data_IF_511668031675
#
_entry.id   IF_511668031675
#
_cell.length_a   1.000
_cell.length_b   1.000
_cell.length_c   1.000
_cell.angle_alpha   90.00
_cell.angle_beta   90.00
_cell.angle_gamma   90.00
#
_symmetry.space_group_name_H-M   'P 1'
#
loop_
_entity.id
_entity.type
_entity.pdbx_description
1 polymer ?
#
# COMPACT_ATOMS: atom_id res chain seq x y z
N UNK A 1 41.81 5.56 -17.53
CA UNK A 1 40.60 5.81 -17.53
C UNK A 1 40.22 6.96 -18.08
N UNK A 2 39.27 7.22 -18.82
CA UNK A 2 38.94 8.19 -20.13
C UNK A 2 37.48 9.04 -19.62
N UNK A 3 37.56 9.95 -18.13
CA UNK A 3 35.95 10.16 -17.99
C UNK A 3 35.49 10.63 -18.71
N UNK A 4 34.40 10.61 -19.51
CA UNK A 4 33.59 11.39 -20.38
C UNK A 4 32.34 12.26 -19.79
N UNK A 5 32.99 13.33 -19.62
CA UNK A 5 31.93 14.27 -18.69
C UNK A 5 31.44 15.33 -20.20
N UNK A 6 30.04 14.43 -19.77
CA UNK A 6 29.50 15.33 -20.89
C UNK A 6 28.73 16.60 -20.12
N UNK A 7 28.65 17.71 -20.86
CA UNK A 7 28.11 18.80 -20.13
C UNK A 7 26.65 19.28 -19.58
N UNK A 8 26.55 19.39 -18.22
CA UNK A 8 25.52 19.47 -17.39
C UNK A 8 24.75 21.09 -17.69
N UNK A 9 23.80 21.10 -18.26
CA UNK A 9 22.83 21.68 -18.63
C UNK A 9 21.65 21.94 -17.58
N UNK A 10 21.97 22.88 -16.39
CA UNK A 10 21.54 22.97 -15.53
C UNK A 10 20.05 23.77 -15.68
N UNK A 11 19.08 23.46 -16.05
CA UNK A 11 17.56 23.93 -16.54
C UNK A 11 16.70 24.15 -14.95
N UNK A 12 16.91 25.30 -14.67
CA UNK A 12 16.05 25.83 -13.38
C UNK A 12 14.42 25.40 -13.19
N UNK A 13 14.05 24.74 -13.07
CA UNK A 13 12.52 24.78 -13.27
C UNK A 13 11.89 24.83 -11.68
N UNK A 14 11.24 26.27 -11.91
CA UNK A 14 10.50 26.51 -10.41
C UNK A 14 9.08 25.94 -10.77
N UNK A 15 8.90 25.00 -9.66
CA UNK A 15 7.91 24.33 -9.50
C UNK A 15 7.18 24.93 -8.26
N UNK A 16 6.27 25.75 -8.04
CA UNK A 16 5.83 26.00 -6.50
C UNK A 16 5.51 25.25 -5.60
N UNK A 17 6.15 24.69 -4.94
CA UNK A 17 6.36 24.32 -4.10
C UNK A 17 7.50 24.18 -2.79
N UNK A 18 7.31 25.17 -1.34
CA UNK A 18 8.26 24.74 -0.07
C UNK A 18 9.72 25.28 -1.19
N UNK A 19 10.38 26.47 -0.70
CA UNK A 19 12.07 26.72 -0.68
C UNK A 19 13.05 25.62 -0.95
N UNK A 20 12.73 24.23 -2.20
CA UNK A 20 13.45 23.48 -2.36
C UNK A 20 14.45 24.29 -3.26
N UNK A 21 15.99 24.01 -3.80
CA UNK A 21 17.06 24.41 -4.50
C UNK A 21 17.51 23.22 -4.84
N UNK A 22 17.17 22.57 -6.14
CA UNK A 22 18.17 21.16 -6.54
C UNK A 22 19.23 21.41 -7.56
N UNK A 23 20.41 21.44 -7.34
CA UNK A 23 21.35 21.51 -7.77
C UNK A 23 22.25 20.24 -8.08
N UNK A 24 22.34 19.49 -9.50
CA UNK A 24 22.87 18.44 -10.25
C UNK A 24 24.19 18.76 -10.16
N UNK A 25 25.03 18.19 -9.49
CA UNK A 25 26.32 18.34 -9.84
C UNK A 25 27.09 16.89 -10.43
N UNK A 26 26.91 16.22 -10.74
CA UNK A 26 27.71 15.43 -11.31
C UNK A 26 26.36 14.33 -12.24
N UNK A 27 26.81 13.81 -13.35
CA UNK A 27 26.30 12.73 -14.21
C UNK A 27 27.60 11.98 -14.69
N UNK A 28 27.68 10.88 -14.54
CA UNK A 28 28.52 9.87 -15.25
C UNK A 28 28.08 8.52 -15.37
N UNK A 29 28.18 7.94 -16.89
CA UNK A 29 28.09 6.83 -16.57
C UNK A 29 29.47 5.77 -17.02
N UNK A 30 29.43 4.56 -15.62
CA UNK A 30 30.87 4.29 -15.62
C UNK A 30 31.35 3.25 -16.89
N UNK A 31 32.51 3.36 -17.22
CA UNK A 31 33.08 2.18 -18.62
C UNK A 31 33.16 0.44 -17.93
N UNK A 32 32.93 -0.19 -18.26
CA UNK A 32 31.79 -0.49 -19.93
C UNK A 32 30.06 -0.24 -19.40
N UNK A 33 30.06 0.27 -20.79
CA UNK A 33 29.07 0.72 -20.59
C UNK A 33 28.15 -0.49 -20.26
N UNK A 34 26.77 0.11 -19.50
CA UNK A 34 25.82 -1.25 -19.15
C UNK A 34 24.45 -0.65 -18.79
N UNK A 35 24.45 0.58 -19.50
CA UNK A 35 22.80 1.03 -19.87
C UNK A 35 22.50 1.96 -18.07
N UNK A 36 23.56 1.98 -17.16
CA UNK A 36 23.42 2.14 -16.11
C UNK A 36 24.15 3.74 -15.94
N UNK A 37 23.37 4.49 -15.57
CA UNK A 37 24.35 5.95 -15.11
C UNK A 37 24.38 6.71 -13.75
N UNK A 38 24.87 7.07 -12.81
CA UNK A 38 25.03 7.88 -11.58
C UNK A 38 24.66 9.31 -11.66
N UNK A 39 23.61 9.70 -11.12
CA UNK A 39 23.19 11.32 -10.88
C UNK A 39 23.54 11.26 -9.60
N UNK A 40 24.60 12.48 -9.66
CA UNK A 40 24.52 13.13 -8.21
C UNK A 40 24.18 14.66 -8.18
N UNK A 41 23.16 14.76 -7.06
CA UNK A 41 22.49 16.45 -6.85
C UNK A 41 22.57 16.65 -5.01
N UNK A 42 22.87 18.25 -5.06
CA UNK A 42 22.08 18.72 -3.81
C UNK A 42 21.08 19.26 -3.86
N UNK A 43 20.38 19.29 -2.45
CA UNK A 43 19.25 19.51 -2.19
C UNK A 43 19.07 20.49 -1.34
N UNK A 44 18.98 22.22 -1.58
CA UNK A 44 18.84 23.17 -0.34
C UNK A 44 17.43 23.02 0.08
N UNK A 45 16.86 23.71 1.74
CA UNK A 45 16.19 23.62 1.98
C UNK A 45 15.27 22.59 2.97
N UNK A 46 14.18 23.17 3.39
CA UNK A 46 13.03 21.88 3.64
C UNK A 46 12.41 20.67 2.65
N UNK A 47 13.08 19.67 3.36
CA UNK A 47 12.33 18.58 2.24
C UNK A 47 10.28 18.17 2.80
N UNK A 48 9.98 18.12 1.88
CA UNK A 48 8.37 17.76 2.20
C UNK A 48 8.22 16.59 2.71
N UNK A 49 7.05 15.73 3.66
CA UNK A 49 6.79 14.66 4.21
C UNK A 49 7.10 13.60 2.48
N UNK A 50 8.31 12.44 2.78
CA UNK A 50 7.92 11.28 1.83
C UNK A 50 8.70 11.64 0.44
N UNK A 51 9.66 13.05 0.46
CA UNK A 51 10.17 13.62 -0.89
C UNK A 51 10.79 12.28 -1.47
N UNK A 52 10.10 12.77 -2.90
CA UNK A 52 11.26 11.49 -3.87
C UNK A 52 12.03 12.81 -4.69
N UNK A 53 12.98 12.26 -5.27
CA UNK A 53 13.66 13.27 -6.84
C UNK A 53 13.09 12.59 -7.60
N UNK A 54 12.47 13.34 -8.46
CA UNK A 54 12.08 12.89 -10.26
C UNK A 54 13.45 13.04 -11.07
N UNK A 55 13.67 12.15 -11.34
CA UNK A 55 14.98 12.90 -12.86
C UNK A 55 14.60 12.41 -14.26
N UNK A 56 14.28 13.51 -14.36
CA UNK A 56 13.97 13.25 -16.43
C UNK A 56 15.24 13.02 -16.98
N UNK A 57 15.21 12.52 -17.34
CA UNK A 57 16.40 12.27 -18.39
C UNK A 57 15.74 12.13 -20.26
N UNK A 58 16.38 13.65 -20.91
CA UNK A 58 15.81 13.81 -22.32
C UNK A 58 17.28 13.49 -23.01
N UNK A 59 16.58 13.31 -23.85
CA UNK A 59 17.92 12.79 -25.30
C UNK A 59 17.42 13.60 -26.22
N UNK A 60 17.89 13.82 -27.78
CA UNK A 60 17.28 13.95 -28.97
C UNK A 60 16.06 13.93 -29.42
N UNK A 61 16.05 12.46 -28.97
CA UNK A 61 14.45 11.68 -29.72
C UNK A 61 13.14 11.02 -28.54
N UNK A 62 13.84 11.06 -27.48
CA UNK A 62 13.09 10.56 -26.32
C UNK A 62 13.18 11.02 -24.99
N UNK A 63 12.32 11.10 -23.82
CA UNK A 63 12.67 11.24 -22.52
C UNK A 63 11.91 10.36 -21.76
N UNK A 64 12.76 10.25 -20.72
CA UNK A 64 12.13 9.13 -19.30
C UNK A 64 12.41 9.49 -18.21
N UNK A 65 11.43 9.31 -17.05
CA UNK A 65 11.52 9.96 -15.48
C UNK A 65 11.75 8.29 -15.27
N UNK A 66 12.64 9.09 -13.93
CA UNK A 66 13.08 7.62 -12.34
C UNK A 66 12.33 8.62 -11.64
N UNK A 67 11.75 8.51 -10.59
CA UNK A 67 11.25 8.33 -9.58
C UNK A 67 12.75 7.80 -8.76
N UNK A 68 13.25 8.55 -7.51
CA UNK A 68 13.97 8.27 -6.57
C UNK A 68 13.42 8.31 -5.48
N UNK A 69 13.23 7.21 -4.19
CA UNK A 69 13.17 7.59 -3.11
C UNK A 69 14.09 7.68 -2.06
N UNK A 70 13.91 7.79 -0.96
CA UNK A 70 14.86 8.32 0.62
C UNK A 70 15.79 9.49 0.26
N UNK A 71 15.82 10.78 -0.31
CA UNK A 71 16.54 11.36 -0.35
C UNK A 71 16.62 12.30 0.91
N UNK A 72 17.92 13.08 0.95
CA UNK A 72 18.04 13.71 1.93
C UNK A 72 18.50 15.22 1.86
N UNK A 73 18.14 15.87 2.52
CA UNK A 73 18.47 17.37 2.70
C UNK A 73 20.37 17.33 2.27
N UNK A 74 21.03 18.12 1.45
CA UNK A 74 22.39 18.05 0.89
C UNK A 74 22.56 17.34 0.15
N UNK A 75 23.59 16.66 0.11
CA UNK A 75 24.40 15.08 -1.02
C UNK A 75 23.27 14.26 -1.00
N UNK A 76 22.83 14.16 -2.56
CA UNK A 76 21.92 12.73 -3.34
C UNK A 76 22.63 12.04 -4.20
N UNK A 77 23.15 10.60 -4.17
CA UNK A 77 23.79 9.99 -5.37
C UNK A 77 22.53 8.72 -5.48
N UNK A 78 22.34 8.63 -7.03
CA UNK A 78 21.53 7.51 -7.40
C UNK A 78 21.69 7.07 -8.48
N UNK A 79 21.85 5.60 -8.52
CA UNK A 79 21.99 4.94 -10.17
C UNK A 79 20.94 4.84 -10.63
N UNK A 80 20.35 5.30 -12.03
CA UNK A 80 19.34 5.07 -12.47
C UNK A 80 19.84 3.82 -14.04
N UNK A 81 18.75 3.13 -13.89
CA UNK A 81 19.01 1.96 -15.46
C UNK A 81 17.92 2.95 -16.30
N UNK A 82 18.80 2.77 -17.62
CA UNK A 82 17.91 3.86 -18.72
C UNK A 82 17.68 3.08 -19.69
N UNK A 83 18.71 1.78 -19.51
CA UNK A 83 18.60 0.76 -20.89
C UNK A 83 17.37 0.62 -21.22
N UNK A 84 16.55 0.07 -20.55
CA UNK A 84 14.84 -0.41 -20.95
C UNK A 84 14.21 0.62 -21.22
N UNK A 85 14.34 2.07 -21.04
CA UNK A 85 13.65 2.87 -21.42
C UNK A 85 13.61 3.67 -22.83
N UNK A 86 15.54 3.41 -23.37
CA UNK A 86 15.96 3.84 -24.74
C UNK A 86 16.47 2.73 -25.52
N UNK A 87 15.31 1.43 -25.76
CA UNK A 87 15.65 0.77 -26.49
C UNK A 87 16.80 -0.23 -26.65
N UNK A 88 17.18 -0.41 -25.38
CA UNK A 88 18.38 -1.22 -24.91
C UNK A 88 19.52 -0.75 -25.00
N UNK A 89 19.65 1.01 -25.53
CA UNK A 89 20.84 1.57 -24.93
C UNK A 89 22.11 1.62 -24.15
N UNK A 90 23.31 1.22 -24.21
CA UNK A 90 23.87 0.91 -23.18
C UNK A 90 24.91 2.50 -23.01
N UNK A 91 24.98 3.47 -24.06
CA UNK A 91 25.72 4.71 -23.80
C UNK A 91 24.55 5.36 -24.42
N UNK A 92 24.29 6.85 -23.54
CA UNK A 92 23.72 8.09 -23.77
C UNK A 92 24.73 8.93 -24.36
N UNK A 93 24.22 9.59 -25.47
CA UNK A 93 24.93 10.91 -26.21
C UNK A 93 24.09 11.61 -26.03
N UNK A 94 24.25 13.22 -25.81
CA UNK A 94 23.66 14.36 -26.38
C UNK A 94 22.20 14.31 -24.95
N UNK A 95 22.69 13.76 -23.99
CA UNK A 95 21.39 13.85 -22.88
C UNK A 95 21.58 15.21 -21.39
N UNK A 96 20.68 15.51 -21.88
CA UNK A 96 20.50 16.42 -20.39
C UNK A 96 19.25 15.74 -19.61
N UNK A 97 19.50 16.50 -18.05
CA UNK A 97 18.46 15.80 -16.76
C UNK A 97 18.56 17.20 -16.45
N UNK A 98 16.97 16.53 -15.73
CA UNK A 98 15.97 17.66 -14.75
C UNK A 98 15.81 16.97 -13.53
N UNK A 99 16.38 17.97 -12.61
CA UNK A 99 15.79 16.71 -10.96
C UNK A 99 14.93 18.23 -10.37
N UNK A 100 14.01 17.52 -10.19
CA UNK A 100 12.91 18.01 -9.20
C UNK A 100 12.58 17.36 -7.92
N UNK A 101 12.34 18.12 -6.89
CA UNK A 101 11.76 17.50 -5.78
C UNK A 101 10.41 17.67 -5.70
N UNK A 102 9.68 16.08 -5.82
CA UNK A 102 8.13 16.35 -5.36
C UNK A 102 7.95 15.65 -4.18
N UNK A 103 6.66 16.24 -3.50
CA UNK A 103 6.39 15.54 -2.08
C UNK A 103 5.73 13.87 -3.06
N UNK A 104 6.83 12.98 -2.43
CA UNK A 104 6.11 11.68 -2.73
C UNK A 104 4.78 11.03 -2.40
N UNK A 105 4.12 10.41 -3.24
CA UNK A 105 3.22 9.55 -2.57
C UNK A 105 3.62 9.11 -1.40
N UNK A 106 2.97 8.94 -0.17
CA UNK A 106 3.51 8.75 1.14
C UNK A 106 4.04 6.86 0.46
N UNK A 107 5.33 6.91 1.22
CA UNK A 107 6.09 5.99 1.04
C UNK A 107 5.95 5.48 2.53
N UNK A 108 4.79 4.71 2.03
CA UNK A 108 4.09 3.61 3.24
C UNK A 108 5.29 2.67 3.27
N UNK A 109 6.35 2.69 4.15
CA UNK A 109 7.14 2.39 4.14
C UNK A 109 7.01 0.97 4.67
N UNK A 110 7.13 -0.24 3.87
CA UNK A 110 6.17 -1.40 4.22
C UNK A 110 7.52 -2.12 4.76
N UNK A 111 7.17 -3.05 5.78
CA UNK A 111 7.62 -4.07 6.99
C UNK A 111 7.85 -5.79 6.29
N UNK A 112 8.86 -5.93 5.78
CA UNK A 112 9.22 -7.40 5.26
C UNK A 112 9.76 -8.20 6.23
N UNK A 113 8.54 -9.13 6.75
CA UNK A 113 8.27 -9.98 8.19
C UNK A 113 9.40 -11.40 8.09
N UNK A 114 9.57 -11.39 6.77
CA UNK A 114 10.55 -12.84 6.48
C UNK A 114 10.59 -12.58 5.37
N UNK A 115 11.36 -13.47 4.88
CA UNK A 115 12.76 -13.84 3.91
C UNK A 115 11.17 -13.96 2.18
N UNK A 116 11.67 -13.32 1.25
CA UNK A 116 10.87 -13.06 0.13
C UNK A 116 9.66 -13.07 0.21
N UNK A 117 9.63 -12.78 1.87
CA UNK A 117 7.82 -12.10 1.70
C UNK A 117 7.45 -10.69 1.04
N UNK A 118 5.99 -10.31 1.18
CA UNK A 118 5.61 -9.41 0.81
C UNK A 118 5.67 -8.36 2.14
N UNK A 119 6.17 -7.23 1.56
CA UNK A 119 6.14 -5.66 2.38
C UNK A 119 4.76 -5.45 2.74
N UNK A 120 4.67 -5.25 3.97
CA UNK A 120 2.76 -5.03 4.80
C UNK A 120 3.27 -3.26 5.20
N UNK A 121 1.71 -3.24 4.70
CA UNK A 121 1.83 -1.49 5.26
C UNK A 121 2.00 -1.42 6.91
N UNK A 122 2.36 -0.36 7.43
CA UNK A 122 2.73 -0.08 8.71
C UNK A 122 1.12 0.14 9.55
N UNK A 123 -0.27 0.93 8.53
CA UNK A 123 -0.84 1.31 8.74
C UNK A 123 -2.31 0.18 7.58
N UNK A 124 -3.22 -0.01 8.43
CA UNK A 124 -4.70 -0.13 7.18
C UNK A 124 -5.05 0.85 6.55
N UNK A 125 -5.65 1.00 5.13
CA UNK A 125 -6.07 1.83 4.37
C UNK A 125 -6.90 2.51 4.89
N UNK A 126 -6.44 3.86 4.94
CA UNK A 126 -7.16 5.00 5.17
C UNK A 126 -6.94 5.51 7.32
N UNK A 127 -5.96 4.76 7.41
CA UNK A 127 -5.42 5.05 8.44
C UNK A 127 -4.01 5.63 8.29
N UNK A 128 -3.37 6.51 9.26
CA UNK A 128 -2.28 7.39 9.25
C UNK A 128 -1.47 6.95 10.09
N UNK A 129 -1.90 6.03 11.28
CA UNK A 129 -0.95 5.66 12.34
C UNK A 129 -1.54 4.24 12.48
N UNK A 130 -0.08 3.05 13.00
CA UNK A 130 -0.83 1.71 12.98
C UNK A 130 -1.74 1.51 14.19
N UNK A 131 -2.22 2.31 14.93
CA UNK A 131 -3.12 1.87 15.95
C UNK A 131 -5.01 2.27 15.15
N UNK A 132 -4.93 3.48 14.37
CA UNK A 132 -6.00 3.34 13.64
C UNK A 132 -6.33 2.52 13.04
N UNK A 133 -8.04 2.54 13.37
CA UNK A 133 -8.70 0.92 12.45
C UNK A 133 -8.80 1.69 10.91
N UNK A 134 -8.91 2.88 10.34
CA UNK A 134 -8.86 3.15 8.91
C UNK A 134 -10.46 2.52 8.40
N UNK A 135 -10.82 2.82 7.29
CA UNK A 135 -12.00 2.53 6.67
C UNK A 135 -12.13 0.71 6.76
N UNK A 136 -13.43 0.80 6.77
CA UNK A 136 -14.01 -0.71 6.15
C UNK A 136 -14.37 -0.81 5.03
N UNK A 137 -14.52 -1.99 4.49
CA UNK A 137 -14.88 -1.89 3.63
C UNK A 137 -15.41 -3.79 3.13
N UNK A 138 -16.52 -3.47 2.17
CA UNK A 138 -16.60 -4.79 1.75
C UNK A 138 -16.05 -5.41 0.79
N UNK A 139 -16.03 -6.65 0.86
CA UNK A 139 -15.34 -7.28 -0.10
C UNK A 139 -15.01 -6.98 -1.76
N UNK A 140 -14.20 -6.90 -2.86
CA UNK A 140 -14.11 -5.73 -3.91
C UNK A 140 -14.54 -4.23 -3.40
N UNK A 141 -14.76 -3.73 -2.42
CA UNK A 141 -15.13 -2.22 -1.98
C UNK A 141 -14.21 -1.87 -2.33
N UNK A 142 -14.13 -0.47 -3.19
CA UNK A 142 -12.96 0.68 -3.22
C UNK A 142 -12.81 1.86 -2.90
N UNK A 143 -14.44 2.03 -2.36
CA UNK A 143 -14.35 3.18 -1.63
C UNK A 143 -14.40 3.76 -0.11
N UNK A 144 -14.27 2.47 0.79
CA UNK A 144 -14.40 2.24 2.28
C UNK A 144 -15.46 3.05 3.14
N UNK A 145 -15.35 3.14 4.16
CA UNK A 145 -16.50 3.66 5.12
C UNK A 145 -15.84 4.10 6.09
N UNK A 146 -16.23 4.83 7.27
CA UNK A 146 -15.55 5.44 8.28
C UNK A 146 -17.11 5.49 9.12
N UNK A 147 -17.22 5.28 10.87
CA UNK A 147 -18.29 5.21 11.03
C UNK A 147 -18.34 6.62 11.89
N UNK A 148 -19.47 7.83 11.59
CA UNK A 148 -19.70 8.65 12.00
C UNK A 148 -21.16 8.32 13.32
N UNK A 149 -20.43 9.06 15.07
CA UNK A 149 -21.48 8.49 15.91
C UNK A 149 -21.36 7.50 16.61
N UNK A 150 -22.56 7.29 16.79
CA UNK A 150 -23.00 5.83 17.76
C UNK A 150 -22.86 6.01 18.98
N UNK A 151 -23.72 4.78 19.52
CA UNK A 151 -23.49 4.71 20.98
C UNK A 151 -23.75 2.96 21.09
N UNK A 152 -22.91 2.93 22.03
CA UNK A 152 -22.51 1.30 22.61
C UNK A 152 -23.91 1.31 23.31
N UNK A 153 -24.71 -0.23 23.02
CA UNK A 153 -25.89 -0.37 23.61
C UNK A 153 -25.66 -1.79 24.55
N UNK A 154 -26.29 -1.49 25.51
CA UNK A 154 -26.51 -3.01 26.32
C UNK A 154 -24.97 -3.51 26.76
N UNK A 155 -23.95 -3.64 27.12
CA UNK A 155 -22.55 -4.14 27.50
C UNK A 155 -22.35 -5.13 26.04
N UNK A 156 -22.97 -4.87 25.07
CA UNK A 156 -22.28 -5.83 24.04
C UNK A 156 -21.27 -5.05 23.07
N UNK A 157 -20.25 -5.90 22.47
CA UNK A 157 -19.43 -5.66 21.68
C UNK A 157 -19.72 -4.86 20.33
N UNK A 158 -20.64 -4.39 20.55
CA UNK A 158 -21.56 -3.26 19.11
C UNK A 158 -22.05 -2.25 19.50
N UNK A 159 -22.05 -1.03 18.12
CA UNK A 159 -23.08 0.20 18.78
C UNK A 159 -23.69 0.69 17.45
N UNK A 160 -24.71 1.23 17.07
CA UNK A 160 -25.28 1.30 15.67
C UNK A 160 -24.82 2.70 16.00
N UNK A 161 -24.19 2.32 14.23
CA UNK A 161 -23.28 3.82 13.37
C UNK A 161 -24.08 4.16 12.03
N UNK A 162 -23.44 5.52 11.93
CA UNK A 162 -23.96 6.19 10.72
C UNK A 162 -22.72 5.94 9.99
N UNK A 163 -22.64 5.29 8.58
CA UNK A 163 -21.51 5.24 7.63
C UNK A 163 -21.11 6.49 7.08
N UNK A 164 -19.92 7.09 6.83
CA UNK A 164 -19.30 7.90 6.25
C UNK A 164 -18.21 7.30 5.55
N UNK A 165 -18.59 8.27 3.85
CA UNK A 165 -17.58 7.08 2.89
C UNK A 165 -16.38 7.98 2.92
N UNK A 166 -15.47 7.57 2.71
CA UNK A 166 -14.02 8.10 2.28
C UNK A 166 -13.91 9.39 1.72
N UNK A 167 -15.02 9.84 0.90
CA UNK A 167 -15.24 10.73 -0.16
C UNK A 167 -15.95 12.01 1.19
N UNK A 168 -16.30 11.62 1.96
CA UNK A 168 -16.96 12.40 3.19
C UNK A 168 -18.57 12.22 2.96
N UNK A 169 -19.05 11.95 1.97
CA UNK A 169 -20.82 11.35 1.94
C UNK A 169 -21.02 10.59 3.41
N UNK A 170 -21.98 11.37 3.86
CA UNK A 170 -22.93 10.19 4.69
C UNK A 170 -24.06 9.45 4.32
N UNK A 171 -24.02 8.12 4.28
CA UNK A 171 -24.62 6.98 4.09
C UNK A 171 -26.70 6.82 4.36
N UNK A 172 -26.75 6.99 3.64
CA UNK A 172 -28.36 7.34 3.95
C UNK A 172 -29.14 5.67 4.44
N UNK A 173 -27.88 4.77 4.01
CA UNK A 173 -28.16 3.63 4.93
C UNK A 173 -27.01 2.44 4.73
N UNK A 174 -27.11 1.88 5.21
CA UNK A 174 -25.44 0.98 5.26
C UNK A 174 -24.95 0.14 4.19
N UNK A 175 -23.28 0.42 3.67
CA UNK A 175 -23.23 -0.39 2.81
C UNK A 175 -22.77 -1.26 3.08
N UNK A 176 -22.88 -1.98 3.98
CA UNK A 176 -22.60 -3.65 5.16
C UNK A 176 -23.77 -4.57 4.84
N UNK A 177 -24.60 -4.39 3.61
CA UNK A 177 -25.71 -5.18 3.13
C UNK A 177 -25.68 -6.23 2.06
N UNK A 178 -26.37 -7.39 1.96
CA UNK A 178 -25.94 -8.18 0.68
C UNK A 178 -26.96 -7.18 -0.76
N UNK A 179 -27.81 -6.79 -0.29
CA UNK A 179 -28.58 -5.51 -1.23
C UNK A 179 -26.81 -4.61 -1.96
N UNK A 180 -26.44 -4.15 -1.01
CA UNK A 180 -25.03 -2.87 -1.17
C UNK A 180 -23.90 -3.87 -1.47
N UNK A 181 -23.84 -5.05 -1.84
CA UNK A 181 -22.82 -5.74 -2.40
C UNK A 181 -22.93 -6.54 -3.89
N UNK A 182 -22.05 -5.96 -4.85
CA UNK A 182 -21.87 -6.38 -6.03
C UNK A 182 -21.47 -7.80 -6.22
N UNK A 183 -20.35 -8.41 -5.36
CA UNK A 183 -19.88 -9.46 -5.63
C UNK A 183 -20.52 -10.42 -4.57
N UNK A 184 -21.83 -9.95 -3.81
CA UNK A 184 -22.80 -11.41 -3.37
C UNK A 184 -23.24 -12.15 -4.25
N UNK A 185 -23.56 -13.29 -4.12
CA UNK A 185 -24.19 -14.69 -4.58
C UNK A 185 -23.26 -14.73 -5.88
N UNK A 186 -21.75 -14.23 -6.41
CA UNK A 186 -20.96 -14.39 -7.28
C UNK A 186 -20.52 -15.94 -7.19
N UNK A 187 -20.39 -16.76 -7.83
CA UNK A 187 -19.16 -17.70 -7.67
C UNK A 187 -18.06 -17.13 -8.27
N UNK A 188 -16.78 -18.06 -8.90
CA UNK A 188 -15.86 -17.45 -9.13
C UNK A 188 -15.73 -17.34 -10.74
N UNK A 189 -16.79 -17.86 -11.54
CA UNK A 189 -17.25 -18.41 -12.92
C UNK A 189 -17.64 -16.66 -12.51
N UNK A 190 -18.43 -16.44 -12.38
CA UNK A 190 -19.53 -14.78 -12.21
C UNK A 190 -18.66 -14.03 -11.85
N UNK A 191 -17.45 -14.00 -11.05
CA UNK A 191 -16.66 -13.03 -10.32
C UNK A 191 -15.46 -12.69 -11.69
N UNK A 192 -15.08 -13.59 -12.52
CA UNK A 192 -14.13 -13.59 -13.49
C UNK A 192 -14.74 -13.00 -15.16
N UNK A 193 -15.79 -13.15 -14.84
CA UNK A 193 -17.01 -12.09 -16.29
C UNK A 193 -16.98 -11.41 -15.71
N UNK A 194 -17.02 -11.10 -14.67
CA UNK A 194 -17.73 -9.30 -14.08
C UNK A 194 -16.84 -8.72 -13.79
N UNK A 195 -15.11 -9.33 -14.37
CA UNK A 195 -13.95 -8.04 -14.00
C UNK A 195 -13.76 -8.19 -12.52
N UNK A 196 -14.32 -8.69 -11.44
CA UNK A 196 -13.81 -8.48 -10.18
C UNK A 196 -12.40 -9.75 -9.80
N UNK A 197 -12.22 -10.57 -10.49
CA UNK A 197 -11.10 -11.18 -10.43
C UNK A 197 -10.50 -11.35 -11.16
N UNK A 198 -8.75 -12.25 -11.04
CA UNK A 198 -8.63 -12.33 -12.54
C UNK A 198 -8.31 -14.19 -12.60
N UNK A 199 -7.73 -14.66 -13.74
CA UNK A 199 -7.58 -15.88 -13.78
C UNK A 199 -6.54 -16.53 -13.02
N UNK A 200 -6.13 -15.87 -11.43
CA UNK A 200 -5.42 -16.51 -10.87
C UNK A 200 -6.86 -16.67 -9.56
N UNK A 201 -7.81 -15.80 -9.78
CA UNK A 201 -8.73 -15.86 -8.38
C UNK A 201 -8.64 -15.04 -7.60
N UNK A 202 -7.75 -13.83 -7.76
CA UNK A 202 -7.58 -12.82 -7.05
C UNK A 202 -8.20 -11.50 -7.44
N UNK A 203 -8.59 -10.33 -6.24
CA UNK A 203 -9.19 -9.66 -7.08
C UNK A 203 -8.66 -8.15 -7.28
N UNK A 204 -8.73 -8.29 -9.28
CA UNK A 204 -8.18 -7.04 -9.95
C UNK A 204 -8.08 -5.90 -9.50
N UNK A 205 -6.70 -5.05 -9.64
CA UNK A 205 -6.42 -3.09 -9.22
C UNK A 205 -7.66 -2.68 -9.31
N UNK A 206 -8.88 -3.01 -10.24
CA UNK A 206 -9.94 -1.85 -10.13
C UNK A 206 -10.73 -2.55 -9.11
N UNK A 207 -10.86 -2.99 -7.86
CA UNK A 207 -11.36 -3.41 -7.19
C UNK A 207 -10.88 -3.61 -6.18
N UNK A 208 -9.76 -3.68 -6.69
CA UNK A 208 -8.39 -3.46 -4.77
C UNK A 208 -8.83 -2.28 -4.10
N UNK A 209 -9.09 -2.69 -2.68
CA UNK A 209 -9.13 -1.47 -2.17
C UNK A 209 -8.19 -1.08 -1.73
N UNK A 210 -6.68 -1.51 -0.94
CA UNK A 210 -4.94 -0.77 -1.14
C UNK A 210 -4.84 -0.29 -2.32
N UNK A 211 -5.19 -0.47 -3.18
CA UNK A 211 -4.63 -0.11 -4.80
C UNK A 211 -5.19 1.06 -5.52
N UNK A 212 -6.51 1.16 -4.83
CA UNK A 212 -7.34 2.53 -4.97
C UNK A 212 -6.88 3.72 -4.08
N UNK A 213 -6.70 3.21 -2.75
CA UNK A 213 -6.19 4.40 -1.94
C UNK A 213 -4.68 4.82 -1.74
N UNK A 214 -3.76 3.59 -2.15
CA UNK A 214 -2.34 3.88 -2.12
C UNK A 214 -1.90 4.00 -3.62
N UNK A 215 -2.78 3.62 -4.32
CA UNK A 215 -1.86 3.29 -5.92
C UNK A 215 -1.17 1.70 -5.67
N UNK A 216 -0.80 1.50 -6.89
CA UNK A 216 0.60 0.49 -7.07
C UNK A 216 1.63 0.72 -6.93
N UNK A 217 2.29 -0.10 -6.15
CA UNK A 217 2.62 -1.36 -6.40
C UNK A 217 1.37 -2.14 -5.13
N UNK A 218 1.21 -1.14 -4.27
CA UNK A 218 0.47 -1.46 -3.11
C UNK A 218 -0.91 -2.41 -3.42
N UNK A 219 -1.55 -3.78 -2.78
CA UNK A 219 -2.65 -4.47 -2.81
C UNK A 219 -3.53 -5.23 -1.63
N UNK A 220 -4.18 -5.77 -1.64
CA UNK A 220 -4.79 -6.65 -0.70
C UNK A 220 -4.25 -7.78 -0.68
N UNK A 221 -3.85 -8.26 0.47
CA UNK A 221 -3.23 -9.57 0.76
C UNK A 221 -3.93 -11.00 -0.27
N UNK A 222 -3.38 -11.66 -0.70
CA UNK A 222 -4.04 -12.91 -1.06
C UNK A 222 -3.98 -13.90 0.65
N UNK A 223 -4.78 -15.32 0.35
CA UNK A 223 -5.43 -16.00 1.50
C UNK A 223 -4.11 -16.51 1.49
N UNK A 224 -3.33 -16.50 0.66
CA UNK A 224 -1.98 -17.41 0.97
C UNK A 224 -0.99 -16.54 1.31
N UNK A 225 -0.50 -15.15 1.48
CA UNK A 225 0.06 -14.48 2.00
C UNK A 225 -0.41 -13.66 3.33
N UNK A 226 -1.87 -14.17 3.62
CA UNK A 226 -2.16 -14.13 4.94
C UNK A 226 -1.96 -15.43 5.69
N UNK A 227 -2.03 -16.85 5.33
CA UNK A 227 -1.52 -17.93 5.70
C UNK A 227 -0.33 -18.08 5.81
N UNK A 228 0.71 -17.08 5.17
CA UNK A 228 2.17 -17.17 5.53
C UNK A 228 2.72 -16.25 6.90
N UNK A 229 1.84 -15.10 6.73
CA UNK A 229 1.69 -14.65 7.77
C UNK A 229 1.77 -14.75 8.82
N UNK A 230 0.75 -15.86 8.99
CA UNK A 230 0.49 -16.60 10.50
C UNK A 230 1.57 -17.97 10.57
N UNK A 231 1.97 -18.32 9.26
CA UNK A 231 2.80 -19.81 9.61
C UNK A 231 4.48 -18.88 9.95
N UNK A 232 4.80 -17.69 9.61
CA UNK A 232 5.74 -17.60 9.66
C UNK A 232 6.30 -16.04 10.53
N UNK A 233 5.37 -15.82 11.56
CA UNK A 233 5.60 -14.83 12.54
C UNK A 233 5.02 -15.23 13.95
N UNK A 234 5.54 -14.88 14.32
CA UNK A 234 5.33 -14.65 16.05
C UNK A 234 3.87 -13.61 16.59
N UNK A 235 3.21 -13.79 17.10
CA UNK A 235 2.15 -13.04 17.39
C UNK A 235 1.90 -12.48 18.82
N UNK A 236 1.43 -11.48 19.86
CA UNK A 236 0.95 -11.06 20.46
C UNK A 236 0.30 -10.14 20.75
N UNK A 237 -0.99 -10.36 21.56
CA UNK A 237 -1.86 -9.21 22.01
C UNK A 237 -1.37 -8.05 23.29
N UNK A 238 -1.40 -6.97 22.61
CA UNK A 238 -0.93 -5.75 22.79
C UNK A 238 -2.00 -4.39 22.90
N UNK A 239 -1.55 -3.68 23.52
CA UNK A 239 -2.68 -2.53 23.51
C UNK A 239 -1.13 -1.34 23.19
N UNK A 240 -1.39 -0.75 22.05
CA UNK A 240 -0.96 0.57 21.59
C UNK A 240 -1.59 1.72 21.52
N UNK A 241 -1.29 2.80 22.11
CA UNK A 241 -2.32 3.58 22.64
C UNK A 241 -3.54 3.94 22.75
N UNK A 242 -3.89 3.00 23.48
CA UNK A 242 -5.01 2.77 24.08
C UNK A 242 -6.12 1.33 23.13
N UNK A 243 -5.46 1.22 21.96
CA UNK A 243 -5.92 0.33 21.65
C UNK A 243 -5.62 -1.13 21.53
N UNK A 244 -6.37 -2.04 21.49
CA UNK A 244 -6.22 -3.46 21.81
C UNK A 244 -5.69 -4.08 19.89
N UNK A 245 -5.00 -4.93 19.57
CA UNK A 245 -4.64 -5.43 18.60
C UNK A 245 -3.32 -6.50 18.91
N UNK A 246 -3.01 -7.40 18.03
CA UNK A 246 -1.98 -8.04 17.45
C UNK A 246 -0.71 -7.31 17.34
N UNK A 247 0.40 -7.46 17.79
CA UNK A 247 1.44 -7.14 17.44
C UNK A 247 2.18 -8.50 16.50
N UNK A 248 2.76 -8.50 15.20
CA UNK A 248 2.70 -9.06 14.30
C UNK A 248 4.58 -9.17 14.29
N UNK A 249 4.78 -10.28 14.22
CA UNK A 249 6.66 -10.20 14.07
C UNK A 249 7.33 -11.18 13.76
N UNK A 250 8.41 -10.78 12.76
CA UNK A 250 8.90 -11.48 12.07
C UNK A 250 10.24 -12.80 13.18
N UNK A 251 10.49 -13.64 12.60
CA UNK A 251 11.29 -14.75 13.16
C UNK A 251 12.76 -14.67 12.85
N UNK A 252 13.73 -14.87 13.30
CA UNK A 252 15.55 -15.49 12.57
C UNK A 252 15.90 -13.68 12.72
N UNK A 253 15.98 -13.75 11.31
CA UNK A 253 16.96 -12.46 10.66
C UNK A 253 15.23 -11.28 10.99
N UNK A 254 14.20 -11.74 10.96
CA UNK A 254 13.71 -10.51 10.88
C UNK A 254 13.11 -10.27 12.34
N UNK A 255 13.01 -10.68 13.28
CA UNK A 255 13.07 -11.01 14.58
C UNK A 255 12.82 -9.05 14.98
N UNK A 256 13.15 -8.61 14.78
CA UNK A 256 13.57 -6.89 15.14
C UNK A 256 12.54 -6.05 13.99
N UNK A 257 11.57 -6.56 13.29
CA UNK A 257 10.58 -5.81 12.21
C UNK A 257 9.48 -6.92 13.21
N UNK A 258 8.50 -5.91 12.88
CA UNK A 258 6.95 -5.81 13.51
C UNK A 258 5.80 -5.05 12.97
N UNK A 259 4.57 -5.21 12.39
CA UNK A 259 3.59 -4.44 12.76
C UNK A 259 2.62 -4.66 13.11
N UNK A 260 1.68 -3.62 13.58
CA UNK A 260 0.33 -3.44 14.34
C UNK A 260 -0.64 -3.67 14.15
N UNK A 261 -1.47 -4.84 14.00
CA UNK A 261 -2.88 -4.92 13.63
C UNK A 261 -3.61 -4.49 14.46
N UNK A 262 -4.80 -3.86 14.55
CA UNK A 262 -5.79 -3.07 15.61
C UNK A 262 -6.79 -4.09 15.50
N UNK A 263 -7.56 -4.03 16.39
CA UNK A 263 -8.74 -5.64 16.99
C UNK A 263 -9.52 -3.93 16.28
N UNK A 264 -10.38 -3.88 15.15
CA UNK A 264 -10.94 -2.76 14.53
C UNK A 264 -11.96 -3.68 14.84
N UNK A 265 -12.77 -4.67 15.15
CA UNK A 265 -14.12 -5.74 14.31
C UNK A 265 -14.22 -5.61 13.18
N UNK A 266 -15.55 -5.46 12.82
CA UNK A 266 -16.38 -6.04 11.47
C UNK A 266 -17.87 -5.15 11.43
N UNK A 267 -18.32 -4.87 10.14
CA UNK A 267 -19.50 -4.41 9.71
C UNK A 267 -20.42 -5.11 9.51
N UNK A 268 -21.08 -5.23 10.17
CA UNK A 268 -22.97 -5.64 9.70
C UNK A 268 -23.90 -4.60 9.53
N UNK A 269 -24.47 -4.39 8.41
CA UNK A 269 -25.98 -3.62 8.84
C UNK A 269 -25.25 -2.55 9.24
N UNK A 270 -26.16 -1.64 10.35
CA UNK A 270 -25.36 -0.28 10.26
C UNK A 270 -24.56 -0.52 11.45
N UNK A 271 -24.32 -1.86 12.13
CA UNK A 271 -23.50 -2.18 13.31
C UNK A 271 -22.09 -2.72 13.16
N UNK A 272 -21.24 -1.41 14.16
CA UNK A 272 -19.85 -2.10 14.41
C UNK A 272 -19.31 -3.25 15.46
N UNK A 273 -19.18 -4.35 15.05
CA UNK A 273 -19.35 -5.27 16.16
C UNK A 273 -17.45 -5.31 16.43
N UNK A 274 -17.60 -5.52 17.76
CA UNK A 274 -16.64 -6.27 18.18
C UNK A 274 -15.18 -5.37 18.42
N UNK A 275 -15.25 -4.04 18.22
CA UNK A 275 -14.12 -3.57 18.09
C UNK A 275 -13.08 -3.41 19.63
N UNK A 276 -11.94 -3.41 19.44
CA UNK A 276 -11.25 -3.29 20.65
C UNK A 276 -10.96 -4.91 21.04
N UNK A 277 -11.41 -5.73 20.35
CA UNK A 277 -11.78 -7.31 20.76
C UNK A 277 -11.55 -8.72 20.04
N UNK A 278 -11.89 -7.98 18.58
CA UNK A 278 -11.31 -8.74 17.02
C UNK A 278 -11.21 -7.79 16.29
N UNK A 279 -10.02 -8.24 15.40
CA UNK A 279 -9.74 -7.92 14.13
C UNK A 279 -10.11 -9.12 12.98
N UNK A 280 -10.69 -8.42 11.83
CA UNK A 280 -11.07 -8.89 11.11
C UNK A 280 -10.57 -8.35 9.57
N UNK A 281 -10.16 -8.76 8.84
CA UNK A 281 -8.85 -8.54 7.91
C UNK A 281 -9.17 -8.85 6.38
N UNK A 282 -9.53 -8.36 5.25
CA UNK A 282 -9.87 -9.22 3.92
C UNK A 282 -8.48 -9.16 3.56
N UNK A 283 -8.81 -10.76 2.68
CA UNK A 283 -7.78 -11.22 1.77
C UNK A 283 -8.33 -10.61 0.42
N UNK A 284 -7.58 -10.82 -0.95
CA UNK A 284 -7.81 -11.01 -2.02
C UNK A 284 -8.65 -11.74 -2.57
N UNK A 285 -8.54 -12.75 -1.77
CA UNK A 285 -9.06 -14.61 -2.31
C UNK A 285 -10.48 -14.56 -2.31
N UNK A 286 -11.50 -14.83 -2.89
CA UNK A 286 -12.93 -15.10 -2.48
C UNK A 286 -12.95 -17.00 -2.35
N UNK A 287 -14.13 -17.13 -1.71
CA UNK A 287 -14.01 -18.67 -1.14
C UNK A 287 -14.63 -19.79 -2.31
N UNK A 288 -14.21 -20.26 -2.76
CA UNK A 288 -14.70 -21.16 -3.78
C UNK A 288 -15.41 -21.49 -3.89
N UNK A 289 -16.04 -22.37 -2.35
CA UNK A 289 -16.90 -23.36 -1.79
C UNK A 289 -17.97 -22.78 -2.30
N UNK A 290 -18.37 -21.48 -1.57
CA UNK A 290 -19.51 -20.73 -1.46
C UNK A 290 -19.63 -19.30 -1.89
N UNK A 291 -20.31 -19.02 -2.93
CA UNK A 291 -20.36 -17.62 -3.93
C UNK A 291 -20.91 -16.77 -2.77
N UNK A 292 -21.11 -16.59 -1.59
CA UNK A 292 -21.42 -14.88 -0.67
C UNK A 292 -20.09 -15.00 0.23
N UNK A 293 -18.63 -16.00 0.07
CA UNK A 293 -17.63 -15.86 1.11
C UNK A 293 -16.48 -15.07 0.33
N UNK A 294 -15.66 -14.93 1.39
CA UNK A 294 -14.24 -14.52 0.85
C UNK A 294 -13.36 -14.57 2.09
N UNK A 295 -12.23 -15.12 2.29
CA UNK A 295 -11.81 -15.34 3.00
C UNK A 295 -10.94 -13.94 3.77
N UNK A 296 -10.41 -14.42 5.28
CA UNK A 296 -9.96 -13.32 5.63
C UNK A 296 -9.48 -13.60 6.48
N UNK A 297 -7.90 -12.54 7.29
CA UNK A 297 -7.66 -13.08 8.79
C UNK A 297 -8.04 -12.29 9.54
N UNK A 298 -8.44 -13.25 10.71
CA UNK A 298 -9.13 -13.52 11.90
C UNK A 298 -8.21 -13.27 13.58
N UNK A 299 -8.72 -12.37 14.21
CA UNK A 299 -7.72 -12.72 15.70
C UNK A 299 -8.65 -12.12 16.48
N UNK A 300 -8.15 -12.27 17.58
CA UNK A 300 -8.99 -12.02 19.18
C UNK A 300 -7.53 -12.32 20.14
N UNK A 301 -7.88 -11.90 21.37
CA UNK A 301 -6.56 -12.16 22.29
C UNK A 301 -6.24 -13.74 22.48
N UNK A 302 -7.31 -14.61 22.11
CA UNK A 302 -7.27 -16.22 22.37
C UNK A 302 -6.44 -16.66 20.98
N UNK A 303 -6.62 -15.96 19.94
CA UNK A 303 -6.28 -16.86 18.75
C UNK A 303 -5.82 -15.47 17.21
N UNK A 304 -4.71 -16.34 16.50
CA UNK A 304 -4.76 -15.49 14.94
C UNK A 304 -4.81 -16.63 13.96
N UNK A 305 -6.40 -16.65 13.32
CA UNK A 305 -6.43 -17.29 11.95
C UNK A 305 -6.26 -17.48 11.09
N UNK A 306 -6.24 -18.02 10.29
CA UNK A 306 -6.15 -17.61 8.55
C UNK A 306 -7.13 -18.47 7.96
N UNK A 307 -7.82 -19.15 7.92
CA UNK A 307 -8.71 -20.28 7.20
C UNK A 307 -10.18 -19.82 7.53
N UNK A 308 -10.40 -18.42 7.76
CA UNK A 308 -11.94 -18.17 7.84
C UNK A 308 -12.17 -17.08 7.11
N UNK A 309 -13.93 -17.69 6.95
CA UNK A 309 -14.79 -17.49 5.81
C UNK A 309 -15.77 -16.02 6.14
N UNK A 310 -15.57 -14.84 5.71
CA UNK A 310 -17.03 -14.24 6.31
C UNK A 310 -17.88 -13.59 4.89
N UNK A 311 -18.81 -13.12 4.80
CA UNK A 311 -19.79 -12.97 3.81
C UNK A 311 -19.46 -11.70 3.10
N UNK A 312 -18.77 -11.97 1.84
CA UNK A 312 -18.78 -10.81 1.23
C UNK A 312 -19.32 -9.14 1.08
N UNK A 313 -20.48 -8.96 2.44
CA UNK A 313 -21.20 -7.51 2.45
C UNK A 313 -20.74 -7.51 3.61
N UNK A 314 -19.81 -8.17 4.62
CA UNK A 314 -19.16 -7.34 5.61
C UNK A 314 -18.27 -6.95 5.58
N UNK A 315 -18.31 -5.41 6.83
CA UNK A 315 -17.21 -4.37 6.33
C UNK A 315 -16.16 -5.15 6.95
N UNK A 316 -14.89 -5.34 6.42
CA UNK A 316 -13.93 -5.59 7.44
C UNK A 316 -12.08 -4.86 6.81
N UNK A 317 -11.53 -4.51 7.62
CA UNK A 317 -10.42 -3.61 7.79
C UNK A 317 -9.34 -4.15 6.29
N UNK A 318 -8.49 -3.37 5.57
CA UNK A 318 -7.58 -4.00 4.81
C UNK A 318 -6.02 -3.33 4.92
N UNK A 319 -5.22 -4.70 5.46
CA UNK A 319 -3.85 -3.83 5.50
C UNK A 319 -3.69 -4.47 4.37
N UNK A 320 -2.74 -3.47 3.83
CA UNK A 320 -1.92 -3.80 2.31
C UNK A 320 -0.83 -4.31 2.72
N UNK A 321 -0.29 -4.75 1.44
CA UNK A 321 1.00 -5.67 0.78
C UNK A 321 1.32 -4.87 -0.41
N UNK A 322 2.90 -4.99 -0.45
CA UNK A 322 3.77 -4.73 -1.97
C UNK A 322 4.65 -5.90 -2.02
N UNK A 323 4.79 -6.08 -3.20
CA UNK A 323 5.84 -6.90 -3.68
C UNK A 323 5.45 -8.23 -3.84
N UNK A 324 6.44 -9.17 -4.46
CA UNK A 324 6.09 -10.14 -5.45
C UNK A 324 4.62 -10.79 -4.53
N UNK A 325 3.84 -10.82 -5.43
CA UNK A 325 2.59 -12.19 -6.08
C UNK A 325 3.54 -13.00 -7.02
N UNK A 326 3.78 -14.45 -6.14
CA UNK A 326 4.39 -15.32 -7.22
C UNK A 326 3.13 -15.98 -7.56
#
# INVERSE_FOLDING_TARGET
MKQIIMGVVAAMAMGVMADNTVKVTKFHQSYPYSGKATIEYTVGGTLPANAVAEIILNTDNASATFVQSNIVAGANSHVIDFASSFGGALLLTNASFVVTIAEGAPQLGGVQLWENGPYWAECNVGASKPEEYGYYFWWGDTVGYTRSGGTWTDNRDYCDVTWVSSTGEQMSSSPFESSSCPTWGKDDSALLSAGYIDSTGNIVAAHDAATAHLGAPWRMPTSAEIGALVSNCTTTWITTNGVYGRLVTGTGAYANRSIFLPAAGHCSGSYLTDPGSHGDYWSSTPYSAYSNGAWYLDFTSGGFYRDNVDYRYSGQSVRPVRGFAQ
#
